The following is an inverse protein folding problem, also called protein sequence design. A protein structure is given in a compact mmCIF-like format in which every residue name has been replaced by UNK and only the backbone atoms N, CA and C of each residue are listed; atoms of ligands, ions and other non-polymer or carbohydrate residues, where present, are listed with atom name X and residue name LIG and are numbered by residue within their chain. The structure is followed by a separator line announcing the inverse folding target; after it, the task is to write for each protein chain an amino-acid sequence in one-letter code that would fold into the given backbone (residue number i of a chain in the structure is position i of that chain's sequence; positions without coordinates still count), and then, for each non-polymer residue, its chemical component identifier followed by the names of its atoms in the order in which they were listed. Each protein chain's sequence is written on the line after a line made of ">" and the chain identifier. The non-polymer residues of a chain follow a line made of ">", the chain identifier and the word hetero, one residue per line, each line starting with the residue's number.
data_IF_802271901201
#
_entry.id   IF_802271901201
#
_cell.length_a   1.000
_cell.length_b   1.000
_cell.length_c   1.000
_cell.angle_alpha   90.00
_cell.angle_beta   90.00
_cell.angle_gamma   90.00
#
_symmetry.space_group_name_H-M   'P 1'
#
loop_
_entity.id
_entity.type
_entity.pdbx_description
1 polymer ?
#
# COMPACT_ATOMS: atom_id res chain seq x y z
N UNK A 1 -0.54 -0.89 4.39
CA UNK A 1 0.61 -1.59 4.50
C UNK A 1 0.76 -2.57 6.04
N UNK A 2 1.19 -3.20 5.92
CA UNK A 2 1.61 -4.28 7.25
C UNK A 2 2.78 -4.05 7.52
N UNK A 3 3.37 -4.36 8.99
CA UNK A 3 4.59 -4.89 9.48
C UNK A 3 4.95 -5.72 10.16
N UNK A 4 5.50 -6.62 10.41
CA UNK A 4 5.78 -7.89 11.24
C UNK A 4 6.02 -7.71 12.84
N UNK A 5 6.13 -8.18 13.62
CA UNK A 5 6.41 -8.08 15.10
C UNK A 5 7.38 -8.16 14.83
N UNK A 6 7.98 -9.52 14.25
CA UNK A 6 9.17 -9.79 14.29
C UNK A 6 10.32 -9.38 13.48
N UNK A 7 11.38 -8.63 13.54
CA UNK A 7 12.28 -8.86 12.80
C UNK A 7 13.05 -9.61 12.06
N UNK A 8 13.07 -10.72 12.26
CA UNK A 8 13.82 -12.34 12.10
C UNK A 8 12.72 -12.31 10.47
N UNK A 9 11.48 -12.35 10.34
CA UNK A 9 10.75 -12.29 9.15
C UNK A 9 11.45 -11.45 7.83
N UNK A 10 11.79 -10.51 8.15
CA UNK A 10 12.26 -9.22 7.05
C UNK A 10 13.92 -10.06 7.07
N UNK A 11 14.83 -10.61 8.11
CA UNK A 11 15.42 -10.62 7.81
C UNK A 11 15.98 -11.99 7.16
N UNK A 12 15.49 -12.98 7.31
CA UNK A 12 14.59 -14.19 6.75
C UNK A 12 14.33 -14.17 5.17
N UNK A 13 13.61 -13.33 4.82
CA UNK A 13 13.00 -12.58 3.70
C UNK A 13 14.68 -12.32 2.84
N UNK A 14 15.17 -11.40 3.78
CA UNK A 14 16.14 -10.95 2.73
C UNK A 14 17.29 -11.85 2.62
N UNK A 15 17.56 -12.72 3.44
CA UNK A 15 18.44 -13.92 3.31
C UNK A 15 18.53 -14.84 2.14
N UNK A 16 17.21 -15.24 2.01
CA UNK A 16 16.87 -15.87 1.26
C UNK A 16 17.32 -15.19 -0.81
N UNK A 17 16.77 -14.00 -0.71
CA UNK A 17 17.08 -13.28 -1.58
C UNK A 17 18.42 -13.21 -2.21
N UNK A 18 19.26 -13.13 -0.80
CA UNK A 18 21.01 -13.45 -1.16
C UNK A 18 21.64 -14.78 -2.23
N UNK A 19 21.06 -15.99 -1.83
CA UNK A 19 21.31 -17.09 -2.05
C UNK A 19 20.04 -17.29 -3.41
N UNK A 20 19.06 -16.64 -3.67
CA UNK A 20 18.21 -16.91 -4.59
C UNK A 20 17.83 -15.44 -5.47
N UNK A 21 18.05 -14.64 -5.99
CA UNK A 21 18.39 -13.31 -6.53
C UNK A 21 16.74 -13.56 -7.07
N UNK A 22 16.37 -12.37 -7.38
CA UNK A 22 14.49 -11.82 -7.34
C UNK A 22 14.64 -11.77 -9.19
N UNK A 23 13.96 -12.29 -9.74
CA UNK A 23 13.45 -12.72 -11.26
C UNK A 23 13.60 -11.09 -11.40
N UNK A 24 14.24 -10.84 -12.49
CA UNK A 24 13.91 -9.73 -13.69
C UNK A 24 13.45 -9.60 -14.96
N UNK A 25 13.06 -9.14 -15.82
CA UNK A 25 13.41 -8.69 -17.40
C UNK A 25 13.88 -7.39 -17.82
N UNK A 26 14.46 -7.36 -18.47
CA UNK A 26 15.04 -5.58 -18.85
C UNK A 26 14.11 -5.41 -19.91
N UNK A 27 13.76 -4.36 -19.94
CA UNK A 27 12.94 -3.67 -20.90
C UNK A 27 13.75 -3.19 -22.03
N UNK A 28 13.22 -2.20 -23.20
CA UNK A 28 13.88 -2.44 -24.43
C UNK A 28 15.15 -0.94 -24.34
N UNK A 29 14.59 -0.29 -23.09
CA UNK A 29 15.46 0.82 -22.83
C UNK A 29 16.82 0.11 -21.58
N UNK A 30 17.19 -1.03 -21.36
CA UNK A 30 18.10 -1.57 -20.71
C UNK A 30 18.08 -1.40 -18.97
N UNK A 31 16.73 -1.30 -18.90
CA UNK A 31 16.19 -1.01 -16.97
C UNK A 31 15.60 -2.84 -16.87
N UNK A 32 15.98 -2.79 -16.11
CA UNK A 32 15.52 -4.01 -15.09
C UNK A 32 14.55 -3.92 -13.95
N UNK A 33 13.49 -4.68 -14.70
CA UNK A 33 12.11 -5.06 -14.09
C UNK A 33 11.74 -6.23 -13.24
N UNK A 34 12.08 -5.96 -11.70
CA UNK A 34 11.62 -7.37 -11.35
C UNK A 34 10.86 -7.86 -10.59
N UNK A 35 9.97 -8.72 -10.61
CA UNK A 35 8.88 -9.59 -9.68
C UNK A 35 9.13 -8.66 -8.77
N UNK A 36 8.00 -8.50 -8.13
CA UNK A 36 7.62 -8.30 -6.97
C UNK A 36 7.28 -9.87 -5.74
N UNK A 37 8.12 -10.08 -5.13
CA UNK A 37 8.14 -10.86 -4.18
C UNK A 37 7.29 -10.29 -2.63
N UNK A 38 6.39 -11.34 -2.08
CA UNK A 38 5.44 -11.32 -0.77
C UNK A 38 5.83 -12.22 0.01
N UNK A 39 6.65 -13.47 -0.52
CA UNK A 39 6.58 -14.70 0.17
C UNK A 39 7.13 -14.20 1.33
N UNK A 40 6.70 -14.27 2.44
CA UNK A 40 7.32 -13.67 3.59
C UNK A 40 7.22 -14.76 4.85
N UNK A 41 6.82 -15.91 3.88
CA UNK A 41 6.90 -17.26 5.02
C UNK A 41 5.21 -18.09 4.97
N UNK A 42 5.16 -19.28 5.60
CA UNK A 42 3.96 -19.58 6.00
C UNK A 42 3.05 -18.65 7.18
N UNK A 43 1.77 -18.32 6.91
CA UNK A 43 1.09 -17.41 7.46
C UNK A 43 1.02 -18.24 9.15
N UNK A 44 1.35 -19.11 9.32
CA UNK A 44 1.05 -19.40 10.80
C UNK A 44 2.51 -18.87 11.46
N UNK A 45 3.41 -18.62 11.18
CA UNK A 45 4.57 -17.64 11.35
C UNK A 45 4.25 -16.46 11.88
N UNK A 46 2.92 -15.64 10.67
CA UNK A 46 2.88 -14.22 10.59
C UNK A 46 1.62 -13.98 11.94
N UNK A 47 2.08 -14.41 13.27
CA UNK A 47 1.20 -14.11 13.94
C UNK A 47 0.50 -12.55 14.66
N UNK A 48 1.43 -11.35 14.35
CA UNK A 48 0.96 -10.49 14.83
C UNK A 48 1.79 -9.57 13.41
N UNK A 49 0.54 -9.59 12.55
CA UNK A 49 0.35 -8.89 11.13
C UNK A 49 0.09 -7.14 11.91
N UNK A 50 1.15 -6.32 12.06
CA UNK A 50 0.12 -4.75 11.95
C UNK A 50 0.00 -3.83 11.03
N UNK A 51 -1.15 -3.88 10.93
CA UNK A 51 -1.53 -2.90 10.17
C UNK A 51 -1.22 -1.26 9.96
N UNK A 52 -0.57 -0.48 8.75
CA UNK A 52 -0.17 0.57 9.36
C UNK A 52 -0.70 1.42 8.14
N UNK A 53 -0.84 2.71 8.52
CA UNK A 53 -0.95 4.08 7.69
C UNK A 53 0.29 4.36 7.20
N UNK A 54 0.73 4.79 5.64
CA UNK A 54 1.53 4.46 5.30
C UNK A 54 1.25 5.78 3.68
N UNK A 55 2.05 6.13 3.31
CA UNK A 55 2.15 7.04 2.24
C UNK A 55 1.64 8.52 1.98
N UNK A 56 2.14 9.26 2.71
CA UNK A 56 1.38 10.55 3.33
C UNK A 56 1.63 11.74 1.88
N UNK A 57 2.53 10.62 0.87
CA UNK A 57 2.70 12.08 -0.10
C UNK A 57 1.39 12.52 -0.56
N UNK A 58 0.57 11.71 -0.77
CA UNK A 58 -0.89 12.51 -1.47
C UNK A 58 -1.65 12.65 -0.05
N UNK A 59 -1.34 12.94 0.72
CA UNK A 59 -2.08 13.09 2.41
C UNK A 59 -2.56 14.99 2.13
N UNK A 60 -3.62 15.44 2.47
CA UNK A 60 -3.84 16.47 2.58
C UNK A 60 -4.77 16.82 4.06
N UNK A 61 -4.22 18.01 4.68
CA UNK A 61 -4.69 18.49 6.02
C UNK A 61 -5.77 19.80 5.76
N UNK A 62 -6.73 18.96 5.99
CA UNK A 62 -8.74 19.72 6.29
C UNK A 62 -8.57 20.28 7.74
N UNK A 63 -9.04 21.38 7.27
CA UNK A 63 -9.73 22.12 8.42
C UNK A 63 -10.87 21.34 8.69
N UNK A 64 -11.53 22.16 9.96
CA UNK A 64 -12.61 21.69 10.64
C UNK A 64 -14.33 21.27 9.59
N UNK A 65 -14.25 22.62 8.98
CA UNK A 65 -14.94 22.54 7.96
C UNK A 65 -14.72 22.29 6.17
N UNK A 66 -13.48 22.09 6.48
CA UNK A 66 -12.95 22.29 5.10
C UNK A 66 -13.34 20.57 4.58
N UNK A 67 -13.20 20.89 2.76
CA UNK A 67 -13.84 19.64 1.69
C UNK A 67 -12.62 19.54 0.44
N UNK A 68 -12.14 18.59 0.25
CA UNK A 68 -11.70 18.57 -0.92
C UNK A 68 -12.28 18.52 -2.10
N UNK A 69 -11.98 19.16 -3.45
CA UNK A 69 -12.90 19.14 -4.43
C UNK A 69 -12.01 18.60 -5.83
N UNK A 70 -10.77 18.37 -5.29
CA UNK A 70 -10.24 17.54 -6.56
C UNK A 70 -10.36 16.58 -6.30
N UNK A 71 -9.53 15.85 -7.19
CA UNK A 71 -9.57 14.06 -7.38
C UNK A 71 -8.12 13.65 -6.67
N UNK A 72 -9.00 12.34 -5.37
CA UNK A 72 -7.96 11.48 -4.70
C UNK A 72 -7.80 10.14 -5.26
N UNK A 73 -7.25 9.42 -4.26
CA UNK A 73 -7.89 8.22 -4.59
C UNK A 73 -7.46 7.42 -5.67
N UNK A 74 -6.68 5.92 -5.98
CA UNK A 74 -6.79 5.35 -7.01
C UNK A 74 -8.11 5.19 -7.81
N UNK A 75 -8.05 4.85 -9.02
CA UNK A 75 -9.35 4.85 -9.64
C UNK A 75 -10.22 3.64 -9.06
N UNK A 76 -9.58 2.91 -9.06
CA UNK A 76 -10.78 1.46 -8.04
C UNK A 76 -11.24 0.99 -7.05
N UNK A 77 -10.80 2.66 -6.30
CA UNK A 77 -10.92 2.48 -5.13
C UNK A 77 -11.38 3.63 -4.36
N UNK A 78 -11.66 4.82 -5.62
CA UNK A 78 -11.91 6.17 -5.19
C UNK A 78 -13.95 6.48 -4.67
N UNK A 79 -13.80 6.85 -3.51
CA UNK A 79 -15.51 7.45 -3.20
C UNK A 79 -16.19 7.92 -3.97
N UNK A 80 -17.46 7.75 -3.86
CA UNK A 80 -18.58 8.07 -4.68
C UNK A 80 -18.66 9.81 -4.64
N UNK A 81 -18.40 10.13 -3.48
CA UNK A 81 -18.45 11.14 -3.32
C UNK A 81 -17.27 12.17 -4.64
N UNK A 82 -16.00 11.47 -4.76
CA UNK A 82 -14.93 12.24 -5.31
C UNK A 82 -15.52 12.01 -7.02
N UNK A 83 -15.99 10.58 -6.42
CA UNK A 83 -16.21 10.52 -8.05
C UNK A 83 -17.59 11.61 -8.90
N UNK A 84 -18.25 12.00 -8.23
CA UNK A 84 -19.44 12.96 -8.22
C UNK A 84 -18.65 14.15 -8.27
N UNK A 85 -17.84 14.72 -7.48
CA UNK A 85 -17.05 15.65 -7.23
C UNK A 85 -18.17 16.66 -6.40
N UNK A 86 -18.40 16.34 -5.69
CA UNK A 86 -19.73 16.70 -4.45
C UNK A 86 -18.50 17.66 -3.43
N UNK A 87 -17.46 17.35 -3.60
CA UNK A 87 -16.60 17.68 -2.07
C UNK A 87 -16.23 16.48 -1.03
N UNK A 88 -15.32 16.15 -0.80
CA UNK A 88 -15.41 14.90 -0.11
C UNK A 88 -14.39 15.64 1.14
N UNK A 89 -14.89 14.69 2.38
CA UNK A 89 -13.95 14.70 3.75
C UNK A 89 -12.97 13.18 4.41
N UNK A 90 -12.83 13.24 5.46
CA UNK A 90 -12.23 12.27 5.89
C UNK A 90 -13.01 11.00 5.87
N UNK A 91 -14.31 10.84 5.84
CA UNK A 91 -15.29 10.00 5.26
C UNK A 91 -14.33 8.75 3.91
N UNK A 92 -13.61 9.79 3.05
CA UNK A 92 -13.35 9.43 2.16
C UNK A 92 -12.55 8.02 2.28
N UNK A 93 -11.47 8.40 3.17
CA UNK A 93 -10.78 7.10 3.78
C UNK A 93 -11.40 5.81 4.26
N UNK A 94 -12.43 6.02 4.90
CA UNK A 94 -13.19 5.13 5.27
C UNK A 94 -13.76 4.13 4.49
N UNK A 95 -14.19 5.01 3.43
CA UNK A 95 -14.85 4.11 2.31
C UNK A 95 -13.62 3.12 1.73
N UNK A 96 -11.93 3.44 1.47
CA UNK A 96 -11.56 3.12 1.33
C UNK A 96 -10.97 2.16 2.00
N UNK A 97 -10.80 1.98 2.82
CA UNK A 97 -10.44 1.11 4.26
C UNK A 97 -11.54 -0.23 3.90
N UNK A 98 -13.33 0.30 3.48
CA UNK A 98 -13.97 -0.60 3.25
C UNK A 98 -14.27 -1.70 2.15
N UNK A 99 -13.06 -1.08 1.29
CA UNK A 99 -12.50 -1.78 -0.59
C UNK A 99 -11.86 -2.65 -0.31
N UNK A 100 -11.10 -2.66 0.83
CA UNK A 100 -9.73 -3.14 1.08
C UNK A 100 -10.20 -4.65 1.66
N UNK A 101 -11.41 -4.77 2.55
CA UNK A 101 -12.08 -6.10 3.17
C UNK A 101 -13.08 -6.85 2.35
#
# INVERSE_FOLDING_TARGET
>A
MVSFEDPAVLGDFMNAHLDEPVPYKTDPTGRHIYRSDNNFGPLSSLRNILPKIVDFGGATRLGEDEGGIYPIQPDHYRAPEVILGCGWKMNTDIWNLGTLV
#
